data_IF_419414443657
#
_entry.id   IF_419414443657
#
_cell.length_a   1.000
_cell.length_b   1.000
_cell.length_c   1.000
_cell.angle_alpha   90.00
_cell.angle_beta   90.00
_cell.angle_gamma   90.00
#
_symmetry.space_group_name_H-M   'P 1'
#
loop_
_entity.id
_entity.type
_entity.pdbx_description
1 polymer ?
#
# COMPACT_ATOMS: atom_id res chain seq x y z
N UNK A 1 -2.49 15.58 1.90
CA UNK A 1 -2.26 14.07 2.25
C UNK A 1 -1.19 13.65 1.43
N UNK A 2 -1.22 13.85 0.02
CA UNK A 2 0.19 13.10 -0.87
C UNK A 2 1.01 13.83 -0.50
N UNK A 3 1.01 15.36 -0.24
CA UNK A 3 2.75 15.88 0.53
C UNK A 3 3.18 15.07 1.40
N UNK A 4 2.12 14.55 2.40
CA UNK A 4 2.70 14.05 3.83
C UNK A 4 3.21 12.51 3.60
N UNK A 5 2.65 11.79 2.75
CA UNK A 5 2.43 10.83 2.06
C UNK A 5 4.45 10.34 1.72
N UNK A 6 4.39 11.42 0.34
CA UNK A 6 5.29 11.42 -0.04
C UNK A 6 6.64 11.88 0.40
N UNK A 7 6.60 12.94 1.74
CA UNK A 7 7.44 12.83 2.69
C UNK A 7 8.38 11.71 3.33
N UNK A 8 7.19 11.04 3.98
CA UNK A 8 7.39 9.87 4.23
C UNK A 8 7.51 8.54 3.73
N UNK A 9 7.53 8.74 2.10
CA UNK A 9 7.56 7.79 1.12
C UNK A 9 9.43 7.68 1.34
N UNK A 10 9.75 9.16 1.25
CA UNK A 10 11.47 9.45 1.11
C UNK A 10 12.13 9.03 2.00
N UNK A 11 11.02 9.25 3.38
CA UNK A 11 12.13 8.84 4.69
C UNK A 11 12.50 7.86 4.51
N UNK A 12 11.46 7.06 4.46
CA UNK A 12 11.49 5.66 4.63
C UNK A 12 12.20 4.53 3.11
N UNK A 13 12.38 5.12 1.94
CA UNK A 13 12.99 4.36 1.31
C UNK A 13 14.72 5.30 1.23
N UNK A 14 14.83 6.60 2.38
CA UNK A 14 16.47 6.93 2.98
C UNK A 14 16.91 5.48 3.25
N UNK A 15 15.77 5.18 4.63
CA UNK A 15 16.18 3.89 5.21
C UNK A 15 16.61 2.67 4.69
N UNK A 16 15.43 2.73 3.72
CA UNK A 16 16.19 1.12 3.24
C UNK A 16 17.72 1.34 2.52
N UNK A 17 18.03 2.44 1.82
CA UNK A 17 19.11 2.93 0.93
C UNK A 17 19.61 4.44 1.10
N UNK A 18 20.24 5.28 1.50
CA UNK A 18 20.46 6.17 1.51
C UNK A 18 20.66 7.39 0.11
N UNK A 19 20.69 6.03 -0.89
CA UNK A 19 20.98 7.05 -2.18
C UNK A 19 19.76 5.93 -3.47
N UNK A 20 18.82 5.88 -3.01
CA UNK A 20 17.72 5.19 -3.13
C UNK A 20 16.91 5.82 -4.58
N UNK A 21 16.94 7.47 -4.81
CA UNK A 21 16.77 7.61 -6.35
C UNK A 21 17.36 7.53 -6.77
N UNK A 22 18.72 6.77 -7.08
CA UNK A 22 19.67 6.54 -8.12
C UNK A 22 19.74 5.80 -8.23
N UNK A 23 19.21 4.30 -7.34
CA UNK A 23 19.37 2.81 -7.43
C UNK A 23 18.55 1.95 -8.50
N UNK A 24 18.15 2.73 -9.48
CA UNK A 24 16.93 2.26 -10.45
C UNK A 24 16.22 1.24 -10.27
N UNK A 25 15.44 0.98 -8.69
CA UNK A 25 15.04 0.06 -8.70
C UNK A 25 13.53 -0.01 -9.78
N UNK A 26 13.11 -1.11 -9.91
CA UNK A 26 12.54 -2.01 -10.85
C UNK A 26 11.23 -2.14 -9.97
N UNK A 27 10.57 -0.94 -9.22
CA UNK A 27 9.30 -1.02 -8.65
C UNK A 27 8.02 -1.37 -9.50
N UNK A 28 8.02 -1.59 -11.04
CA UNK A 28 6.76 -2.21 -11.61
C UNK A 28 6.96 -3.72 -10.95
N UNK A 29 7.77 -3.99 -10.80
CA UNK A 29 8.00 -5.42 -10.24
C UNK A 29 7.22 -5.93 -9.28
N UNK A 30 7.17 -4.82 -8.37
CA UNK A 30 6.64 -4.96 -7.11
C UNK A 30 5.40 -4.54 -7.03
N UNK A 31 4.91 -3.34 -8.01
CA UNK A 31 3.57 -3.13 -8.40
C UNK A 31 2.77 -4.11 -8.97
N UNK A 32 2.79 -4.90 -10.03
CA UNK A 32 2.70 -6.02 -10.31
C UNK A 32 2.40 -7.61 -9.41
N UNK A 33 3.68 -7.53 -8.42
CA UNK A 33 3.46 -9.17 -7.79
C UNK A 33 2.14 -8.26 -6.69
N UNK A 34 2.56 -7.37 -6.10
CA UNK A 34 1.28 -6.75 -5.44
C UNK A 34 -0.43 -6.94 -5.95
N UNK A 35 -0.53 -6.69 -7.06
CA UNK A 35 -2.13 -6.63 -7.93
C UNK A 35 -1.88 -7.82 -7.65
N UNK A 36 -1.29 -9.29 -8.05
CA UNK A 36 -1.44 -10.45 -7.95
C UNK A 36 -1.93 -10.77 -6.35
N UNK A 37 -1.23 -10.32 -4.98
CA UNK A 37 -1.53 -10.34 -4.15
C UNK A 37 -2.84 -10.16 -3.30
N UNK A 38 -3.27 -8.88 -4.13
CA UNK A 38 -4.54 -8.11 -3.95
C UNK A 38 -5.37 -8.96 -4.62
N UNK A 39 -5.50 -9.35 -5.56
CA UNK A 39 -6.61 -10.57 -5.90
C UNK A 39 -6.49 -11.74 -5.59
N UNK A 40 -5.38 -12.46 -4.62
CA UNK A 40 -5.58 -14.01 -3.83
C UNK A 40 -6.44 -12.86 -2.67
N UNK A 41 -6.42 -12.39 -2.32
CA UNK A 41 -7.34 -11.36 -1.22
C UNK A 41 -8.48 -11.74 -1.36
N UNK A 42 -8.73 -10.78 -2.76
CA UNK A 42 -10.09 -10.33 -3.08
C UNK A 42 -10.73 -11.70 -3.61
N UNK A 43 -10.13 -12.72 -4.10
CA UNK A 43 -10.87 -13.91 -4.53
C UNK A 43 -10.66 -14.25 -6.17
N UNK A 44 -10.57 -14.97 -6.67
CA UNK A 44 -10.53 -15.01 -8.20
C UNK A 44 -10.53 -16.73 -8.66
N UNK A 45 -10.01 -17.48 -7.38
CA UNK A 45 -10.15 -18.65 -7.85
C UNK A 45 -10.90 -19.62 -7.98
N UNK A 46 -11.68 -19.97 -9.10
CA UNK A 46 -13.07 -20.86 -9.58
C UNK A 46 -13.17 -21.94 -9.25
N UNK A 47 -11.90 -22.60 -8.64
CA UNK A 47 -12.27 -24.54 -8.66
C UNK A 47 -11.82 -24.07 -6.82
N UNK A 48 -11.54 -23.39 -6.02
CA UNK A 48 -11.72 -23.47 -4.66
C UNK A 48 -12.65 -22.14 -3.95
N UNK A 49 -13.43 -22.33 -3.05
CA UNK A 49 -14.21 -21.14 -1.98
C UNK A 49 -13.49 -20.21 -1.55
N UNK A 50 -13.04 -19.27 -1.85
CA UNK A 50 -12.62 -17.83 -1.07
C UNK A 50 -13.35 -17.03 -0.52
N UNK A 51 -13.27 -16.51 0.39
CA UNK A 51 -13.87 -15.85 1.68
C UNK A 51 -12.80 -14.29 0.98
N UNK A 52 -13.44 -13.35 0.79
CA UNK A 52 -12.80 -11.88 0.32
C UNK A 52 -12.08 -11.27 1.57
N UNK A 53 -10.59 -11.12 2.15
CA UNK A 53 -10.54 -9.98 2.87
C UNK A 53 -10.21 -8.83 2.53
N UNK A 54 -11.29 -8.13 2.82
CA UNK A 54 -11.00 -6.84 2.40
C UNK A 54 -10.30 -6.00 3.30
N UNK A 55 -9.67 -6.10 4.51
CA UNK A 55 -8.37 -5.12 4.87
C UNK A 55 -7.57 -5.33 4.48
N UNK A 56 -6.76 -6.68 3.84
CA UNK A 56 -5.37 -6.87 3.42
C UNK A 56 -5.72 -6.58 1.63
N UNK A 57 -6.81 -6.42 1.29
CA UNK A 57 -7.16 -6.18 -0.21
C UNK A 57 -7.15 -4.74 -0.35
N UNK A 58 -7.47 -3.64 0.92
CA UNK A 58 -6.54 -2.19 1.08
C UNK A 58 -5.57 -2.16 1.29
N UNK A 59 -4.88 -2.81 1.58
CA UNK A 59 -3.24 -3.00 2.43
C UNK A 59 -2.60 -2.87 1.51
N UNK A 60 -2.91 -4.20 0.20
CA UNK A 60 -2.15 -4.31 -0.94
C UNK A 60 -2.51 -3.04 -2.20
N UNK A 61 -3.53 -2.52 -2.03
CA UNK A 61 -3.51 -0.99 -2.43
C UNK A 61 -2.93 0.14 -2.11
N UNK A 62 -2.28 -0.50 -0.91
CA UNK A 62 -1.37 0.73 -0.24
C UNK A 62 -0.08 0.10 0.00
N UNK A 63 0.12 -0.71 -0.61
CA UNK A 63 1.68 -1.46 -1.03
C UNK A 63 1.62 -0.89 -2.36
N UNK A 64 1.03 -0.89 -3.29
CA UNK A 64 0.67 -0.87 -4.60
C UNK A 64 1.47 1.26 -4.70
N UNK A 65 0.79 1.45 -3.67
CA UNK A 65 0.79 3.08 -3.59
C UNK A 65 2.16 3.38 -3.16
N UNK A 66 2.46 2.88 -2.37
CA UNK A 66 4.39 3.06 -1.46
C UNK A 66 5.44 2.76 -2.88
N UNK A 67 4.87 2.06 -3.71
CA UNK A 67 6.05 1.65 -5.05
C UNK A 67 5.13 3.30 -6.38
N UNK A 68 4.23 3.31 -6.35
CA UNK A 68 4.00 4.49 -7.13
C UNK A 68 4.30 5.75 -6.82
N UNK A 69 4.14 6.08 -5.48
CA UNK A 69 4.88 7.43 -4.86
C UNK A 69 6.23 7.33 -5.06
N UNK A 70 7.18 5.85 -5.10
CA UNK A 70 8.60 6.21 -5.16
C UNK A 70 8.57 6.24 -6.67
N UNK A 71 8.43 5.16 -7.71
CA UNK A 71 8.54 5.89 -9.10
C UNK A 71 8.10 7.61 -9.47
N UNK A 72 7.20 7.61 -8.92
CA UNK A 72 6.63 9.61 -9.07
C UNK A 72 7.83 10.30 -8.46
N UNK A 73 8.01 9.97 -7.49
CA UNK A 73 9.17 10.95 -6.67
C UNK A 73 10.82 11.16 -7.63
N UNK A 74 10.92 10.12 -8.11
CA UNK A 74 12.36 9.64 -8.75
C UNK A 74 11.71 10.46 -10.41
N UNK A 75 11.05 9.87 -10.97
CA UNK A 75 10.35 10.84 -12.40
C UNK A 75 10.49 12.35 -11.94
N UNK A 76 9.89 12.97 -10.61
CA UNK A 76 9.72 14.33 -10.75
C UNK A 76 7.90 14.64 -11.25
N UNK A 77 7.61 13.49 -11.18
CA UNK A 77 5.94 13.82 -11.31
C UNK A 77 4.49 13.49 -9.97
N UNK A 78 4.90 14.11 -8.84
CA UNK A 78 4.30 13.91 -8.04
C UNK A 78 3.23 14.91 -7.87
N UNK A 79 3.31 15.92 -9.03
CA UNK A 79 2.13 16.90 -8.74
C UNK A 79 1.22 16.63 -9.68
N UNK A 80 0.93 15.20 -10.05
CA UNK A 80 0.39 13.95 -11.16
C UNK A 80 -0.78 13.94 -9.73
N UNK A 81 -0.15 13.63 -8.91
CA UNK A 81 -1.01 12.45 -7.89
C UNK A 81 -2.11 12.90 -6.96
N UNK A 82 -2.04 14.37 -6.60
CA UNK A 82 -3.41 14.42 -6.07
C UNK A 82 -4.24 15.05 -6.79
N UNK A 83 -4.81 15.79 -8.18
CA UNK A 83 -5.66 15.82 -8.81
C UNK A 83 -6.27 14.24 -8.99
N UNK A 84 -5.32 13.22 -9.37
CA UNK A 84 -5.79 12.22 -9.79
C UNK A 84 -6.61 11.27 -8.55
N UNK A 85 -6.30 11.49 -7.10
CA UNK A 85 -6.91 11.27 -5.54
C UNK A 85 -8.26 11.97 -5.73
N UNK A 86 -8.37 12.90 -5.72
CA UNK A 86 -9.66 13.90 -6.24
C UNK A 86 -10.58 13.04 -7.10
N UNK A 87 -9.59 12.47 -8.36
CA UNK A 87 -11.33 12.09 -9.56
C UNK A 87 -11.22 11.00 -8.97
N UNK A 88 -10.81 10.21 -7.96
CA UNK A 88 -10.92 8.80 -7.82
C UNK A 88 -11.73 9.12 -6.87
N UNK A 89 -11.89 9.21 -5.65
CA UNK A 89 -13.21 10.53 -4.16
C UNK A 89 -14.37 10.99 -5.10
N UNK A 90 -14.03 11.43 -6.05
CA UNK A 90 -15.42 12.05 -6.84
C UNK A 90 -16.60 11.29 -7.20
N UNK A 91 -15.83 9.92 -7.72
CA UNK A 91 -16.53 8.82 -8.50
C UNK A 91 -17.22 7.85 -7.55
N UNK A 92 -18.84 7.83 -8.09
CA UNK A 92 -20.03 7.22 -7.23
C UNK A 92 -19.39 5.63 -7.27
N UNK A 93 -18.62 4.83 -5.84
CA UNK A 93 -18.31 3.58 -6.17
C UNK A 93 -19.48 2.92 -5.92
N UNK A 94 -19.53 2.09 -7.37
CA UNK A 94 -20.31 1.13 -7.35
C UNK A 94 -19.96 -0.34 -7.92
N UNK A 95 -19.53 -1.09 -6.47
CA UNK A 95 -18.48 -2.29 -6.74
C UNK A 95 -18.90 -3.29 -7.14
N UNK A 96 -18.57 -3.67 -8.67
CA UNK A 96 -19.22 -4.94 -9.36
C UNK A 96 -17.09 -5.28 -9.43
N UNK A 97 -17.78 -6.93 -8.49
CA UNK A 97 -16.28 -7.55 -8.40
C UNK A 97 -15.61 -8.26 -10.14
N UNK A 98 -16.47 -8.36 -11.23
CA UNK A 98 -15.90 -8.24 -12.02
C UNK A 98 -14.69 -7.14 -12.66
N UNK A 99 -15.36 -5.89 -12.78
CA UNK A 99 -15.00 -4.88 -12.85
C UNK A 99 -13.54 -4.21 -12.12
N UNK A 100 -13.79 -4.77 -11.10
CA UNK A 100 -12.42 -4.67 -10.14
C UNK A 100 -11.36 -5.25 -10.17
N UNK A 101 -11.36 -6.74 -10.55
CA UNK A 101 -10.87 -7.49 -11.01
C UNK A 101 -9.64 -6.89 -12.23
N UNK A 102 -10.80 -6.60 -13.25
CA UNK A 102 -10.46 -6.16 -14.73
C UNK A 102 -9.77 -4.83 -14.06
N UNK A 103 -9.70 -4.01 -13.32
CA UNK A 103 -8.97 -2.90 -13.32
C UNK A 103 -7.68 -3.25 -12.37
N UNK A 104 -7.56 -4.34 -11.64
CA UNK A 104 -6.28 -4.88 -10.96
C UNK A 104 -5.50 -5.21 -12.21
N UNK A 105 -6.23 -5.66 -12.88
CA UNK A 105 -5.40 -6.77 -13.97
C UNK A 105 -4.82 -5.94 -15.14
N UNK A 106 -5.57 -4.36 -15.68
CA UNK A 106 -5.20 -3.80 -16.13
C UNK A 106 -3.96 -2.92 -15.32
N UNK A 107 -4.01 -2.62 -14.34
CA UNK A 107 -2.70 -1.78 -13.63
C UNK A 107 -1.67 -2.82 -13.78
N UNK A 108 -1.50 -4.30 -13.73
CA UNK A 108 -0.70 -5.29 -13.58
C UNK A 108 0.28 -5.37 -15.33
N UNK A 109 -1.16 -5.29 -15.91
CA UNK A 109 -0.55 -4.92 -17.50
C UNK A 109 0.22 -4.14 -17.84
N UNK A 110 -0.15 -2.78 -17.61
CA UNK A 110 0.26 -1.70 -17.81
C UNK A 110 1.75 -1.09 -17.11
N UNK A 111 1.82 -1.88 -16.10
CA UNK A 111 2.82 -2.08 -15.06
C UNK A 111 4.40 -2.58 -15.98
N UNK A 112 3.83 -4.08 -16.02
CA UNK A 112 4.63 -4.53 -16.61
C UNK A 112 4.89 -4.19 -18.19
N UNK A 113 3.95 -3.77 -19.02
CA UNK A 113 4.20 -2.91 -20.54
C UNK A 113 5.04 -1.39 -20.50
N UNK A 114 4.78 -0.86 -19.42
CA UNK A 114 5.59 0.49 -19.41
C UNK A 114 7.13 0.23 -18.29
N UNK A 115 6.94 -0.75 -17.84
CA UNK A 115 7.76 -0.75 -16.73
C UNK A 115 8.34 0.07 -15.63
N UNK A 116 7.07 0.78 -15.38
CA UNK A 116 6.87 1.73 -14.89
C UNK A 116 5.51 1.98 -14.22
N UNK A 117 4.86 2.57 -12.38
CA UNK A 117 3.96 2.74 -12.26
C UNK A 117 2.86 3.70 -13.37
N UNK A 118 1.62 3.25 -13.25
CA UNK A 118 0.49 4.11 -14.53
C UNK A 118 -0.55 4.44 -13.71
N UNK A 119 -1.09 5.80 -13.39
CA UNK A 119 -2.21 6.64 -12.99
C UNK A 119 -3.06 5.58 -12.91
N UNK A 120 -3.65 5.75 -14.15
CA UNK A 120 -4.79 5.88 -14.66
C UNK A 120 -5.24 4.71 -13.97
N UNK A 121 -4.61 3.46 -13.85
CA UNK A 121 -5.18 2.07 -13.70
C UNK A 121 -5.40 2.38 -12.44
N UNK A 122 -3.96 2.79 -11.59
CA UNK A 122 -4.51 2.82 -10.00
C UNK A 122 -5.63 3.65 -9.38
N UNK A 123 -6.20 4.92 -9.91
CA UNK A 123 -7.55 5.35 -10.29
C UNK A 123 -8.48 4.47 -10.52
N UNK A 124 -8.59 3.69 -11.30
CA UNK A 124 -9.30 2.99 -11.72
C UNK A 124 -9.94 1.74 -10.92
N UNK A 125 -8.69 1.37 -10.13
CA UNK A 125 -8.53 0.55 -8.90
C UNK A 125 -9.53 0.95 -7.43
N UNK A 126 -8.67 2.07 -7.28
CA UNK A 126 -9.87 3.07 -6.75
C UNK A 126 -11.28 3.22 -6.48
N UNK A 127 -11.71 3.66 -7.79
CA UNK A 127 -13.14 3.75 -8.04
C UNK A 127 -13.86 2.44 -7.88
N UNK A 128 -13.26 1.65 -8.20
CA UNK A 128 -13.82 0.30 -7.70
C UNK A 128 -14.21 -0.56 -6.77
N UNK A 129 -13.29 -0.08 -5.34
CA UNK A 129 -13.25 -0.73 -3.71
C UNK A 129 -13.56 0.78 -2.89
N UNK A 130 -14.28 0.03 -2.21
CA UNK A 130 -14.81 1.00 -1.17
C UNK A 130 -13.34 1.06 -0.20
N UNK A 131 -12.36 2.11 -1.14
CA UNK A 131 -11.53 2.90 -0.33
C UNK A 131 -11.82 4.32 -0.57
N UNK A 132 -12.10 4.98 0.48
CA UNK A 132 -11.92 6.51 0.21
C UNK A 132 -10.60 7.25 0.49
N UNK A 133 -10.36 8.05 -0.45
CA UNK A 133 -8.89 8.57 0.04
C UNK A 133 -8.42 9.02 1.66
N UNK A 134 -9.19 9.29 2.36
CA UNK A 134 -8.98 9.78 3.86
C UNK A 134 -8.56 8.17 4.27
N UNK A 135 -9.48 7.29 3.83
CA UNK A 135 -9.23 6.01 4.63
C UNK A 135 -7.63 5.48 3.71
N UNK A 136 -7.41 5.66 2.83
CA UNK A 136 -6.16 5.17 2.24
C UNK A 136 -5.29 6.16 2.50
N UNK A 137 -5.36 7.13 2.80
CA UNK A 137 -4.11 7.79 3.53
C UNK A 137 -3.68 7.33 5.17
N UNK A 138 -5.27 6.99 5.79
CA UNK A 138 -4.86 6.36 7.23
C UNK A 138 -3.88 4.98 7.03
N UNK A 139 -4.41 4.41 6.18
CA UNK A 139 -3.74 3.03 5.88
C UNK A 139 -2.38 3.33 5.68
N UNK A 140 -2.05 4.10 4.54
CA UNK A 140 -0.92 4.17 3.74
C UNK A 140 -0.07 4.90 5.46
N UNK A 141 -0.37 5.68 6.26
CA UNK A 141 0.62 6.20 7.14
C UNK A 141 0.85 4.93 8.19
N UNK A 142 -0.07 4.07 8.57
CA UNK A 142 0.05 2.79 9.33
C UNK A 142 0.86 1.78 8.61
N UNK A 143 0.90 1.68 7.40
CA UNK A 143 1.18 0.59 6.83
C UNK A 143 2.91 1.37 6.52
N UNK A 144 3.34 2.60 6.62
CA UNK A 144 4.51 2.95 6.65
C UNK A 144 5.08 3.03 7.91
N UNK A 145 4.37 2.87 9.27
CA UNK A 145 5.12 2.61 10.02
C UNK A 145 5.40 1.60 10.42
N UNK A 146 4.83 0.22 9.87
CA UNK A 146 5.04 -0.62 9.76
C UNK A 146 6.12 -1.52 9.06
N UNK A 147 6.20 -0.65 7.70
CA UNK A 147 7.15 -1.05 6.69
C UNK A 147 8.64 -0.52 7.71
N UNK A 148 8.45 0.58 8.35
CA UNK A 148 9.88 0.91 9.36
C UNK A 148 10.04 0.24 10.41
N UNK A 149 9.13 -0.34 11.31
CA UNK A 149 9.15 -1.19 12.02
C UNK A 149 10.61 -2.12 11.55
N UNK A 150 9.66 -2.85 10.39
CA UNK A 150 10.28 -4.05 9.09
C UNK A 150 11.54 -3.55 9.39
N UNK A 151 12.08 -2.72 9.07
CA UNK A 151 13.31 -2.16 8.95
C UNK A 151 14.30 -1.83 10.25
N UNK A 152 14.13 -1.68 11.08
CA UNK A 152 14.60 -1.68 12.98
C UNK A 152 14.26 -2.70 13.57
N UNK A 153 13.91 -4.16 12.64
CA UNK A 153 13.67 -5.25 13.24
C UNK A 153 14.57 -6.29 12.46
N UNK A 154 15.22 -5.58 11.69
CA UNK A 154 16.41 -6.85 10.83
C UNK A 154 15.48 -7.09 9.52
N UNK A 155 14.57 -6.30 9.03
CA UNK A 155 14.12 -6.89 7.74
C UNK A 155 14.97 -6.88 6.28
N UNK A 156 15.99 -6.25 6.93
CA UNK A 156 17.11 -6.29 5.77
C UNK A 156 18.11 -7.74 5.96
N UNK A 157 18.52 -7.66 7.08
CA UNK A 157 18.99 -8.89 7.48
C UNK A 157 18.45 -10.05 7.20
N UNK A 158 17.27 -10.24 7.74
CA UNK A 158 16.39 -11.25 7.10
C UNK A 158 15.95 -12.03 9.01
N UNK A 159 16.27 -11.02 10.02
CA UNK A 159 16.25 -11.42 11.13
C UNK A 159 14.41 -11.21 11.80
N UNK A 160 13.58 -10.63 10.93
CA UNK A 160 12.67 -9.82 11.27
C UNK A 160 11.23 -11.09 11.34
N UNK A 161 10.47 -11.00 12.16
CA UNK A 161 9.67 -12.26 11.80
C UNK A 161 8.10 -11.35 11.40
N UNK A 162 7.44 -12.00 10.34
CA UNK A 162 6.17 -11.51 9.62
C UNK A 162 5.21 -12.26 10.31
N UNK A 163 5.35 -13.20 10.61
CA UNK A 163 3.99 -13.84 11.47
C UNK A 163 4.50 -13.91 13.17
N UNK A 164 3.30 -13.04 13.98
CA UNK A 164 3.29 -12.71 14.89
C UNK A 164 2.27 -13.59 15.50
N UNK A 165 2.35 -14.39 16.38
CA UNK A 165 1.73 -15.66 17.12
C UNK A 165 0.96 -16.18 16.36
N UNK A 166 1.41 -16.71 14.60
CA UNK A 166 0.60 -17.36 13.76
C UNK A 166 -0.19 -16.76 12.78
N UNK A 167 0.00 -14.66 13.34
CA UNK A 167 -0.51 -14.47 11.99
C UNK A 167 0.11 -12.92 11.69
N UNK A 168 -0.52 -12.89 10.57
CA UNK A 168 0.78 -11.78 9.87
C UNK A 168 0.54 -10.47 10.00
N UNK A 169 1.59 -9.91 10.31
CA UNK A 169 2.13 -8.63 10.88
C UNK A 169 0.47 -7.08 10.43
N UNK A 170 0.47 -7.22 9.20
CA UNK A 170 -0.43 -6.68 8.74
C UNK A 170 -1.97 -7.14 9.28
N UNK A 171 -2.42 -7.55 10.19
CA UNK A 171 -3.16 -8.00 10.73
C UNK A 171 -3.22 -7.66 11.70
N UNK A 172 -1.61 -7.83 12.74
CA UNK A 172 -1.84 -7.33 14.02
C UNK A 172 -1.72 -5.22 13.77
N UNK A 173 -1.17 -4.55 12.66
CA UNK A 173 -1.27 -3.38 12.30
C UNK A 173 -2.59 -2.97 12.13
N UNK A 174 -3.93 -3.55 11.63
CA UNK A 174 -5.48 -3.30 10.86
C UNK A 174 -5.81 -3.36 12.84
N UNK A 175 -5.80 -3.93 13.72
CA UNK A 175 -5.88 -4.17 14.87
C UNK A 175 -5.45 -2.79 15.67
N UNK A 176 -4.57 -2.89 15.74
CA UNK A 176 -3.38 -1.68 16.10
C UNK A 176 -4.53 -0.34 15.78
N UNK A 177 -4.10 -0.24 14.50
CA UNK A 177 -4.77 1.09 13.89
C UNK A 177 -6.05 1.32 14.42
N UNK A 178 -7.34 0.35 14.05
CA UNK A 178 -8.42 0.52 14.74
C UNK A 178 -8.61 0.66 16.71
N UNK A 179 -7.59 0.41 17.12
CA UNK A 179 -7.89 0.47 18.83
C UNK A 179 -7.35 2.05 18.88
N UNK A 180 -6.95 3.23 17.89
CA UNK A 180 -6.59 4.51 17.99
C UNK A 180 -7.32 4.91 17.83
N UNK A 181 -7.63 6.46 18.72
CA UNK A 181 -8.27 7.30 18.97
C UNK A 181 -7.57 8.36 19.13
N UNK A 182 -6.45 8.55 18.14
CA UNK A 182 -5.60 10.23 17.93
C UNK A 182 -5.67 10.83 17.19
N UNK A 183 -5.05 11.97 17.28
CA UNK A 183 -4.52 13.06 16.17
C UNK A 183 -3.61 11.91 14.94
N UNK A 184 -4.01 12.67 13.74
CA UNK A 184 -3.19 11.98 12.77
C UNK A 184 -1.75 12.18 12.72
N UNK A 185 -1.15 13.21 13.17
CA UNK A 185 -0.29 13.62 13.86
C UNK A 185 0.96 12.31 14.91
N UNK A 186 0.07 12.17 15.80
CA UNK A 186 0.26 11.23 16.91
C UNK A 186 0.28 9.56 16.53
N UNK A 187 -0.26 9.30 14.72
CA UNK A 187 -0.54 8.07 14.79
C UNK A 187 0.89 7.19 14.63
N UNK A 188 1.78 7.80 14.05
CA UNK A 188 3.20 7.15 13.85
C UNK A 188 3.42 6.52 15.22
N UNK A 189 3.86 7.61 15.85
CA UNK A 189 4.60 6.83 17.19
C UNK A 189 3.54 6.25 18.04
N UNK A 190 2.75 6.35 18.26
CA UNK A 190 1.77 5.99 19.10
C UNK A 190 1.16 3.73 18.31
N UNK A 191 1.28 3.85 17.16
CA UNK A 191 1.21 2.73 16.42
C UNK A 191 2.48 1.91 16.57
N UNK A 192 3.41 2.50 16.49
CA UNK A 192 5.19 2.10 16.21
C UNK A 192 5.12 1.33 17.60
N UNK A 193 4.50 1.99 18.72
CA UNK A 193 4.91 1.69 19.95
C UNK A 193 3.64 0.35 20.47
N UNK A 194 2.60 0.56 20.26
CA UNK A 194 1.51 -1.08 20.04
C UNK A 194 1.69 -2.20 18.93
N UNK A 195 2.94 -1.47 17.33
CA UNK A 195 3.25 -2.61 17.44
C UNK A 195 4.60 -3.39 18.26
N UNK A 196 5.42 -2.70 18.69
CA UNK A 196 6.37 -3.01 19.92
C UNK A 196 6.01 -3.95 20.80
N UNK A 197 4.98 -3.82 21.73
CA UNK A 197 3.96 -4.70 22.11
C UNK A 197 3.51 -6.03 21.82
N UNK A 198 3.32 -5.86 20.51
CA UNK A 198 2.83 -7.19 19.86
C UNK A 198 4.07 -7.71 19.02
N UNK A 199 5.02 -7.35 18.90
CA UNK A 199 6.40 -7.81 18.47
C UNK A 199 7.11 -9.31 18.98
N UNK A 200 7.21 -10.51 18.87
CA UNK A 200 7.33 -11.50 19.58
C UNK A 200 9.03 -11.71 19.30
#
# INVERSE_FOLDING_TARGET
MVETMARMQDSHNAKVHPQWRDQGYENYRAVWVECAELLDHFGWKWWKKQDADLDQVKLEVVDIWHFGLSDMIRAGSLDQAAPALLAADDAEAAPDAADFRAAVEWLAQEALSCRAFVMAPFVRVLQTLPLSVDELFRLYVGKNVLNDFRQAHGYKSGEYQKLWHGREDNEHLIEALEGLTCAVEQVPELLFLALEERYP
#
